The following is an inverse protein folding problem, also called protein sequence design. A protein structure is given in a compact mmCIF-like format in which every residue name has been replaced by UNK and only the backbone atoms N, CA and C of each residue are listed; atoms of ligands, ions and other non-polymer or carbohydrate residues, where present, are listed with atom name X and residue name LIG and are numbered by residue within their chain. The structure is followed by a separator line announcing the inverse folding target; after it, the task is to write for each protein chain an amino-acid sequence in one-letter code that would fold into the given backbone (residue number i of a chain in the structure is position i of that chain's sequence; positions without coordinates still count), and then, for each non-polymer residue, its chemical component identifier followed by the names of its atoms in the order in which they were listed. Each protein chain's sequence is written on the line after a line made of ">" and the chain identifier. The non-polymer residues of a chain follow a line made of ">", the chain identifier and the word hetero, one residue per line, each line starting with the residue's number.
data_IF_959953468244
#
_entry.id   IF_959953468244
#
_cell.length_a   1.000
_cell.length_b   1.000
_cell.length_c   1.000
_cell.angle_alpha   90.00
_cell.angle_beta   90.00
_cell.angle_gamma   90.00
#
_symmetry.space_group_name_H-M   'P 1'
#
loop_
_entity.id
_entity.type
_entity.pdbx_description
1 polymer ?
#
# COMPACT_ATOMS: atom_id res chain seq x y z
N UNK A 1 -29.16 -24.23 4.71
CA UNK A 1 -27.74 -23.93 5.47
C UNK A 1 -26.51 -24.29 4.04
N UNK A 2 -26.83 -24.79 3.23
CA UNK A 2 -25.98 -24.49 1.86
C UNK A 2 -25.71 -23.21 1.58
N UNK A 3 -26.57 -22.38 1.47
CA UNK A 3 -25.87 -21.01 0.58
C UNK A 3 -25.40 -20.07 1.44
N UNK A 4 -25.55 -20.17 2.89
CA UNK A 4 -24.41 -19.43 3.83
C UNK A 4 -23.02 -19.74 3.59
N UNK A 5 -23.29 -21.01 3.55
CA UNK A 5 -21.83 -21.79 3.67
C UNK A 5 -21.03 -21.70 2.72
N UNK A 6 -22.00 -21.29 0.94
CA UNK A 6 -21.25 -20.98 0.23
C UNK A 6 -20.91 -19.63 0.29
N UNK A 7 -21.67 -18.35 0.31
CA UNK A 7 -21.48 -17.28 0.57
C UNK A 7 -20.02 -16.97 1.07
N UNK A 8 -19.75 -17.54 2.70
CA UNK A 8 -18.76 -17.38 3.64
C UNK A 8 -17.79 -17.90 2.63
N UNK A 9 -17.72 -18.85 2.08
CA UNK A 9 -16.48 -19.29 1.19
C UNK A 9 -16.15 -18.62 0.39
N UNK A 10 -16.92 -17.83 -0.63
CA UNK A 10 -16.90 -17.33 -1.64
C UNK A 10 -15.97 -15.80 -1.30
N UNK A 11 -16.44 -15.60 0.15
CA UNK A 11 -15.88 -13.83 0.76
C UNK A 11 -14.48 -14.64 1.11
N UNK A 12 -14.26 -15.43 1.92
CA UNK A 12 -12.99 -15.89 1.99
C UNK A 12 -11.86 -15.84 1.02
N UNK A 13 -12.44 -16.90 0.31
CA UNK A 13 -11.58 -17.09 -1.05
C UNK A 13 -11.13 -15.51 -1.67
N UNK A 14 -12.47 -14.66 -1.77
CA UNK A 14 -11.81 -13.18 -2.23
C UNK A 14 -10.96 -13.04 -1.53
N UNK A 15 -11.02 -12.69 -0.07
CA UNK A 15 -10.32 -11.99 0.86
C UNK A 15 -8.78 -12.23 0.58
N UNK A 16 -8.58 -13.52 0.31
CA UNK A 16 -7.24 -14.17 0.31
C UNK A 16 -6.81 -14.33 -0.85
N UNK A 17 -7.29 -14.06 -1.93
CA UNK A 17 -7.23 -13.77 -3.27
C UNK A 17 -6.41 -12.32 -3.43
N UNK A 18 -7.52 -11.46 -2.62
CA UNK A 18 -6.65 -9.55 -2.91
C UNK A 18 -5.89 -9.41 -1.77
N UNK A 19 -5.56 -10.37 -0.88
CA UNK A 19 -4.35 -10.29 0.13
C UNK A 19 -2.82 -10.84 -0.66
N UNK A 20 -3.34 -11.98 -1.71
CA UNK A 20 -2.15 -12.41 -2.34
C UNK A 20 -1.70 -11.59 -3.10
N UNK A 21 -2.74 -10.78 -3.86
CA UNK A 21 -2.17 -10.03 -5.30
C UNK A 21 -1.63 -8.71 -4.60
N UNK A 22 -1.90 -7.66 -3.28
CA UNK A 22 -1.32 -7.04 -2.60
C UNK A 22 -0.09 -7.45 -2.35
N UNK A 23 0.32 -8.55 -1.23
CA UNK A 23 1.91 -8.99 -1.39
C UNK A 23 2.32 -9.36 -2.88
N UNK A 24 2.32 -9.84 -3.55
CA UNK A 24 3.09 -9.79 -4.70
C UNK A 24 2.93 -8.62 -5.98
N UNK A 25 2.16 -7.53 -5.44
CA UNK A 25 2.48 -6.15 -6.02
C UNK A 25 3.55 -5.48 -4.99
N UNK A 26 3.76 -5.67 -3.97
CA UNK A 26 4.70 -5.40 -2.88
C UNK A 26 6.11 -5.65 -3.10
N UNK A 27 6.38 -7.08 -3.12
CA UNK A 27 7.41 -7.92 -3.61
C UNK A 27 8.08 -7.27 -5.20
N UNK A 28 6.96 -6.47 -6.44
CA UNK A 28 7.30 -6.60 -7.62
C UNK A 28 8.12 -5.27 -7.31
N UNK A 29 8.00 -4.31 -6.68
CA UNK A 29 8.64 -3.01 -6.52
C UNK A 29 9.92 -3.09 -6.25
N UNK A 30 10.33 -4.22 -5.28
CA UNK A 30 11.93 -4.54 -4.76
C UNK A 30 12.50 -5.79 -6.08
N UNK A 31 11.51 -5.89 -6.65
CA UNK A 31 12.24 -6.54 -8.00
C UNK A 31 12.23 -5.98 -9.04
N UNK A 32 12.23 -4.64 -9.08
CA UNK A 32 12.07 -3.54 -9.78
C UNK A 32 13.36 -3.20 -9.89
N UNK A 33 13.85 -2.93 -8.53
CA UNK A 33 14.83 -2.41 -8.03
C UNK A 33 14.21 -0.84 -7.46
N UNK A 34 12.85 -0.49 -7.14
CA UNK A 34 12.49 0.58 -7.05
C UNK A 34 12.12 0.62 -5.22
N UNK A 35 12.27 1.58 -4.77
CA UNK A 35 12.66 2.05 -3.40
C UNK A 35 11.15 2.92 -2.69
N UNK A 36 10.67 3.10 -2.11
CA UNK A 36 9.81 4.05 -1.35
C UNK A 36 9.25 3.83 0.29
N UNK A 37 8.53 4.74 0.24
CA UNK A 37 8.01 4.13 1.95
C UNK A 37 7.05 3.23 2.02
N UNK A 38 7.14 1.99 3.02
CA UNK A 38 6.81 1.18 2.97
C UNK A 38 5.07 0.89 2.99
N UNK A 39 4.59 0.38 2.35
CA UNK A 39 2.65 0.35 2.08
C UNK A 39 2.17 -0.12 3.25
N UNK A 40 1.46 0.63 3.20
CA UNK A 40 0.67 0.28 4.54
C UNK A 40 -0.37 -1.05 3.81
N UNK A 41 -0.55 -1.98 4.32
CA UNK A 41 -1.01 -3.36 4.25
C UNK A 41 -2.65 -2.61 3.12
N UNK A 42 -3.74 -2.28 4.41
CA UNK A 42 -4.97 -1.65 3.65
C UNK A 42 -4.88 -0.48 2.38
N UNK A 43 -3.99 0.41 3.13
CA UNK A 43 -3.99 1.63 2.34
C UNK A 43 -2.95 1.89 0.72
N UNK A 44 -1.84 0.93 1.12
CA UNK A 44 -0.29 0.88 0.54
C UNK A 44 -0.07 2.42 0.33
N UNK A 45 0.04 3.22 -0.48
CA UNK A 45 1.26 3.89 -0.37
C UNK A 45 0.14 5.34 0.44
N UNK A 46 -1.01 5.27 0.50
CA UNK A 46 -1.81 6.25 0.87
C UNK A 46 -1.41 6.61 2.14
N UNK A 47 -1.16 5.40 2.97
CA UNK A 47 -1.00 5.43 4.20
C UNK A 47 0.54 6.28 4.73
N UNK A 48 1.33 6.32 3.86
CA UNK A 48 2.72 7.25 3.95
C UNK A 48 1.75 8.88 4.13
N UNK A 49 0.91 9.18 3.26
CA UNK A 49 0.40 10.72 2.95
C UNK A 49 -0.60 10.86 4.61
N UNK A 50 -1.09 10.07 4.82
CA UNK A 50 -1.67 10.30 5.99
C UNK A 50 -1.31 10.70 7.32
N UNK A 51 -0.23 9.70 7.33
CA UNK A 51 1.05 9.92 8.08
C UNK A 51 1.65 11.25 8.53
N UNK A 52 1.98 11.69 7.18
CA UNK A 52 2.21 13.13 7.08
C UNK A 52 1.54 14.28 6.83
N UNK A 53 0.31 14.02 6.85
CA UNK A 53 -1.08 14.70 7.51
C UNK A 53 -1.78 15.14 8.62
N UNK A 54 -1.25 13.66 9.73
CA UNK A 54 -1.76 13.25 10.78
C UNK A 54 -0.24 13.87 11.69
N UNK A 55 0.83 14.00 11.31
CA UNK A 55 1.80 14.32 12.30
C UNK A 55 2.53 15.65 12.20
N UNK A 56 2.08 16.16 10.89
CA UNK A 56 2.91 17.50 10.29
C UNK A 56 2.06 18.27 9.47
N UNK A 57 0.64 17.93 9.68
CA UNK A 57 -0.10 19.00 9.15
C UNK A 57 -0.59 18.86 7.49
N UNK A 58 -2.03 19.42 7.02
CA UNK A 58 -1.87 19.39 5.52
C UNK A 58 -1.35 20.04 4.97
N UNK A 59 -0.96 21.44 5.37
CA UNK A 59 0.20 21.89 4.69
C UNK A 59 1.54 21.20 3.91
N UNK A 60 1.90 20.18 5.02
CA UNK A 60 3.27 19.64 4.55
C UNK A 60 2.91 18.63 3.35
N UNK A 61 1.20 18.69 2.70
CA UNK A 61 1.27 17.79 1.32
C UNK A 61 1.88 18.27 0.35
N UNK A 62 2.35 19.52 0.02
CA UNK A 62 3.30 19.52 -1.25
C UNK A 62 4.53 18.98 -1.05
N UNK A 63 4.97 19.05 0.19
CA UNK A 63 6.58 18.78 0.78
C UNK A 63 6.68 17.12 0.56
N UNK A 64 5.85 16.34 0.47
CA UNK A 64 5.69 14.83 0.53
C UNK A 64 6.60 14.34 -0.87
N UNK A 65 6.29 14.71 -1.61
CA UNK A 65 7.13 14.01 -3.20
C UNK A 65 8.33 14.74 -3.02
N UNK A 66 8.68 15.84 -3.37
CA UNK A 66 10.31 16.26 -2.97
C UNK A 66 10.40 15.36 -2.05
N UNK A 67 10.37 15.44 -0.83
CA UNK A 67 10.85 14.88 0.36
C UNK A 67 11.19 13.24 -0.04
N UNK A 68 10.06 12.48 -1.08
CA UNK A 68 10.45 10.91 -0.95
C UNK A 68 11.36 10.88 -2.47
N UNK A 69 11.48 11.94 -3.29
CA UNK A 69 12.59 11.57 -4.41
C UNK A 69 13.69 12.29 -3.52
N UNK A 70 13.87 13.07 -2.94
CA UNK A 70 15.07 13.66 -2.20
C UNK A 70 15.95 12.06 -1.15
N UNK A 71 14.96 11.22 -0.53
CA UNK A 71 15.35 10.60 -0.20
C UNK A 71 15.72 8.82 -0.57
N UNK A 72 14.69 8.75 -1.99
CA UNK A 72 14.89 7.36 -2.41
C UNK A 72 15.51 7.63 -4.07
N UNK A 73 16.18 9.22 -4.26
CA UNK A 73 16.40 9.37 -5.10
C UNK A 73 16.12 8.34 -6.61
N UNK A 74 17.03 8.01 -7.43
CA UNK A 74 16.96 7.24 -8.51
C UNK A 74 16.26 6.36 -8.55
N UNK A 75 15.98 5.40 -7.46
CA UNK A 75 15.27 4.33 -6.77
C UNK A 75 13.64 4.54 -6.77
N UNK A 76 13.37 5.85 -6.32
CA UNK A 76 11.93 6.36 -5.98
C UNK A 76 11.07 5.60 -7.35
N UNK A 77 9.84 4.82 -6.91
CA UNK A 77 9.21 4.05 -7.33
C UNK A 77 8.00 3.27 -6.92
#
# INVERSE_FOLDING_TARGET
>A
MGLALVLLLGVVTFLLYEISQRWRNFQLRGKLGLDGPEPNFFFGNFGHFFDVMRTEGLEATPEIYPNLVKRFGKTFG
#
